data_IF_448014945370
#
_entry.id   IF_448014945370
#
_cell.length_a   1.000
_cell.length_b   1.000
_cell.length_c   1.000
_cell.angle_alpha   90.00
_cell.angle_beta   90.00
_cell.angle_gamma   90.00
#
_symmetry.space_group_name_H-M   'P 1'
#
loop_
_entity.id
_entity.type
_entity.pdbx_description
1 polymer ?
#
# COMPACT_ATOMS: atom_id res chain seq x y z
N UNK A 1 3.13 0.96 -7.05
CA UNK A 1 2.77 2.77 -7.12
C UNK A 1 1.21 2.24 -7.16
N UNK A 2 0.37 3.87 -6.83
CA UNK A 2 -0.51 4.15 -6.92
C UNK A 2 -1.23 4.63 -8.59
N UNK A 3 -1.78 4.64 -8.61
CA UNK A 3 -2.72 4.91 -9.87
C UNK A 3 -2.20 5.91 -10.78
N UNK A 4 -1.83 7.24 -10.23
CA UNK A 4 -1.23 8.07 -10.65
C UNK A 4 0.33 8.10 -11.20
N UNK A 5 1.00 6.95 -10.60
CA UNK A 5 2.36 6.72 -11.56
C UNK A 5 3.20 7.69 -9.87
N UNK A 6 2.45 8.47 -9.16
CA UNK A 6 3.65 9.68 -8.37
C UNK A 6 3.79 8.72 -6.86
N UNK A 7 3.15 8.28 -6.33
CA UNK A 7 3.55 7.37 -5.12
C UNK A 7 3.88 6.00 -5.09
N UNK A 8 4.94 5.61 -4.76
CA UNK A 8 5.32 4.79 -4.31
C UNK A 8 5.17 3.80 -3.22
N UNK A 9 4.47 2.79 -3.21
CA UNK A 9 3.53 1.73 -2.00
C UNK A 9 4.51 0.97 -2.12
N UNK A 10 5.12 0.43 -1.03
CA UNK A 10 5.75 -0.56 -0.89
C UNK A 10 5.89 -1.49 0.78
N UNK A 11 5.67 -2.82 0.86
CA UNK A 11 6.01 -3.57 1.80
C UNK A 11 7.03 -3.58 3.06
N UNK A 12 6.86 -3.15 4.13
CA UNK A 12 7.74 -3.18 5.16
C UNK A 12 7.70 -4.55 6.01
N UNK A 13 7.59 -5.87 5.61
CA UNK A 13 6.45 -6.99 5.74
C UNK A 13 6.37 -7.67 7.24
N UNK A 14 8.09 -7.37 7.40
CA UNK A 14 8.34 -7.67 9.00
C UNK A 14 8.03 -7.19 10.28
N UNK A 15 7.29 -5.86 9.69
CA UNK A 15 6.99 -4.34 10.95
C UNK A 15 5.85 -5.04 10.35
N UNK A 16 4.95 -5.40 9.88
CA UNK A 16 3.46 -5.46 9.29
C UNK A 16 2.92 -3.98 8.91
N UNK A 17 3.38 -3.10 8.20
CA UNK A 17 3.23 -1.60 7.58
C UNK A 17 3.64 -2.19 6.07
N UNK A 18 3.19 -0.78 5.79
CA UNK A 18 2.80 -0.56 4.40
C UNK A 18 3.88 1.49 4.64
N UNK A 19 4.73 1.35 3.53
CA UNK A 19 5.52 2.74 3.54
C UNK A 19 5.49 3.24 1.93
N UNK A 20 4.50 4.55 2.48
CA UNK A 20 4.35 5.50 1.29
C UNK A 20 5.42 6.59 0.86
N UNK A 21 6.26 6.47 -0.19
CA UNK A 21 7.17 8.05 -0.44
C UNK A 21 6.45 8.53 -1.64
N UNK A 22 6.53 9.68 -1.53
CA UNK A 22 6.25 10.72 -3.03
C UNK A 22 7.59 10.77 -3.45
N UNK A 23 7.81 10.15 -4.86
CA UNK A 23 8.51 9.82 -5.49
C UNK A 23 8.43 11.26 -6.56
N UNK A 24 8.06 12.33 -6.42
CA UNK A 24 7.91 13.69 -6.78
C UNK A 24 8.99 14.40 -6.25
N UNK A 25 8.87 14.73 -5.04
CA UNK A 25 8.85 15.26 -3.50
C UNK A 25 10.72 14.34 -3.11
N UNK A 26 10.78 12.71 -3.24
CA UNK A 26 11.52 12.29 -2.59
C UNK A 26 11.78 12.07 -1.53
N UNK A 27 10.68 12.37 -0.90
CA UNK A 27 10.39 12.09 0.34
C UNK A 27 9.36 10.97 1.08
N UNK A 28 9.68 10.50 2.07
CA UNK A 28 8.55 9.97 3.06
C UNK A 28 7.21 10.52 3.05
N UNK A 29 6.10 9.99 2.89
CA UNK A 29 4.90 10.79 2.83
C UNK A 29 3.68 10.01 4.15
N UNK A 30 4.36 8.50 4.31
CA UNK A 30 3.40 7.58 5.35
C UNK A 30 3.99 6.48 5.73
N UNK A 31 3.67 6.23 7.24
CA UNK A 31 3.47 4.62 7.26
C UNK A 31 2.43 4.34 7.69
N UNK A 32 1.72 3.56 7.42
CA UNK A 32 0.37 2.69 7.45
C UNK A 32 -0.24 1.20 8.12
N UNK A 33 -0.09 1.37 9.50
CA UNK A 33 -0.14 -0.60 9.76
C UNK A 33 -0.97 -0.89 9.16
N UNK A 34 -1.15 -2.27 8.98
CA UNK A 34 -1.94 -2.79 8.35
C UNK A 34 -2.16 -4.62 8.98
N UNK A 35 -2.31 -5.58 8.45
CA UNK A 35 -2.38 -7.02 8.63
C UNK A 35 -0.77 -8.14 8.62
N UNK A 36 -0.73 -8.54 9.15
CA UNK A 36 0.34 -9.35 9.10
C UNK A 36 1.23 -10.21 7.90
N UNK A 37 2.74 -9.38 7.96
CA UNK A 37 3.12 -10.18 6.31
C UNK A 37 2.27 -9.19 5.19
N UNK A 38 2.24 -8.05 4.97
CA UNK A 38 1.51 -7.40 3.83
C UNK A 38 2.63 -8.05 3.21
N UNK A 39 1.91 -8.82 1.62
CA UNK A 39 3.15 -9.01 0.35
C UNK A 39 1.97 -8.89 -0.43
N UNK A 40 2.15 -7.25 -1.60
CA UNK A 40 1.44 -6.72 -2.32
C UNK A 40 1.85 -7.49 -3.97
N UNK A 41 3.06 -7.92 -3.69
CA UNK A 41 3.59 -7.69 -5.18
C UNK A 41 3.66 -6.18 -5.64
N UNK A 42 2.76 -5.95 -7.05
CA UNK A 42 3.12 -4.33 -7.13
C UNK A 42 2.09 -3.93 -6.47
N UNK A 43 0.87 -4.27 -6.01
CA UNK A 43 -0.30 -4.35 -5.57
C UNK A 43 -1.49 -4.55 -6.14
N UNK A 44 -2.73 -3.74 -5.99
CA UNK A 44 -3.78 -3.65 -7.16
C UNK A 44 -4.50 -2.21 -7.09
N UNK A 45 -4.32 -1.36 -7.87
CA UNK A 45 -4.59 -0.24 -8.31
C UNK A 45 -6.60 0.10 -8.65
N UNK A 46 -7.71 0.68 -7.86
CA UNK A 46 -8.83 0.88 -8.83
C UNK A 46 -9.40 1.97 -7.65
N UNK A 47 -11.06 2.12 -8.20
CA UNK A 47 -11.35 3.37 -7.94
C UNK A 47 -12.53 2.64 -7.11
N UNK A 48 -12.54 3.04 -5.62
CA UNK A 48 -13.33 2.05 -4.92
C UNK A 48 -14.90 3.43 -4.87
N UNK A 49 -15.98 3.15 -4.70
CA UNK A 49 -17.08 3.40 -5.13
C UNK A 49 -17.29 4.66 -4.21
N UNK A 50 -17.20 4.02 -2.76
CA UNK A 50 -16.88 5.10 -1.55
C UNK A 50 -15.61 5.96 -1.56
N UNK A 51 -14.66 5.71 -1.48
CA UNK A 51 -12.83 5.82 -0.82
C UNK A 51 -12.44 6.40 -2.35
N UNK A 52 -12.67 6.60 -3.57
CA UNK A 52 -12.36 6.99 -4.55
C UNK A 52 -11.01 6.36 -5.15
N UNK A 53 -9.77 6.79 -5.38
CA UNK A 53 -8.86 5.82 -5.68
C UNK A 53 -7.67 5.02 -4.58
N UNK A 54 -7.91 4.04 -4.63
CA UNK A 54 -7.17 3.07 -3.66
C UNK A 54 -6.40 2.22 -4.02
N UNK A 55 -5.26 1.69 -3.39
CA UNK A 55 -4.18 1.04 -3.51
C UNK A 55 -4.68 -0.06 -2.58
N UNK A 56 -4.74 -1.22 -3.16
CA UNK A 56 -4.94 -2.97 -2.07
C UNK A 56 -3.58 -3.81 -2.12
N UNK A 57 -3.82 -4.45 -1.05
CA UNK A 57 -2.57 -5.38 -0.62
C UNK A 57 -3.42 -6.61 -0.03
N UNK A 58 -3.12 -7.54 -0.02
CA UNK A 58 -3.20 -8.57 0.79
C UNK A 58 -1.83 -9.60 1.71
N UNK A 59 -2.42 -10.32 2.67
CA UNK A 59 -1.35 -10.74 3.44
C UNK A 59 -1.18 -11.94 2.81
N UNK A 60 0.33 -12.44 3.81
CA UNK A 60 0.87 -14.14 4.11
C UNK A 60 0.73 -14.55 5.62
N UNK A 61 0.27 -13.60 6.65
CA UNK A 61 0.27 -14.03 7.99
C UNK A 61 -1.43 -13.81 8.32
N UNK A 62 -2.21 -13.31 7.44
CA UNK A 62 -3.52 -13.84 7.91
C UNK A 62 -4.24 -13.78 6.37
N UNK A 63 -5.97 -13.85 6.71
CA UNK A 63 -6.22 -12.92 5.19
C UNK A 63 -7.21 -12.17 5.04
N UNK A 64 -6.47 -11.02 5.66
CA UNK A 64 -7.32 -9.79 5.52
C UNK A 64 -6.54 -8.99 3.71
N UNK A 65 -7.24 -8.28 3.75
CA UNK A 65 -7.22 -7.32 2.49
C UNK A 65 -6.88 -6.04 2.84
N UNK A 66 -6.09 -4.69 2.65
CA UNK A 66 -5.81 -3.83 2.72
C UNK A 66 -6.10 -2.82 2.24
N UNK A 67 -6.70 -1.32 2.43
CA UNK A 67 -6.95 -0.24 0.96
C UNK A 67 -6.67 0.83 1.10
#
# INVERSE_FOLDING_TARGET
>A
FDASGRYFLTAANASDKIVVVDTKESKLEAIVDVGKIPHPGRGANFVHPEFGPVWATSHLGDETIAL
#
